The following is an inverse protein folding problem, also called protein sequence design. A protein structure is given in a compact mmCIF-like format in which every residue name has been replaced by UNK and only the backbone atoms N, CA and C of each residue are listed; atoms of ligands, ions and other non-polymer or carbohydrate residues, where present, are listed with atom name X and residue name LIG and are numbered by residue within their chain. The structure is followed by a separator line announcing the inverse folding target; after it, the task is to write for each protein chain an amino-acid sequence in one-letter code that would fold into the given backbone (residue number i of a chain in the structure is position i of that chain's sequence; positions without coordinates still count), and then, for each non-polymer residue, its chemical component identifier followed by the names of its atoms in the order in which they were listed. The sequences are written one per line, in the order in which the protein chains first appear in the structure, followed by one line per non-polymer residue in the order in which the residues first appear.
data_IF_319823879943
#
_entry.id   IF_319823879943
#
_cell.length_a   1.000
_cell.length_b   1.000
_cell.length_c   1.000
_cell.angle_alpha   90.00
_cell.angle_beta   90.00
_cell.angle_gamma   90.00
#
_symmetry.space_group_name_H-M   'P 1'
#
loop_
_entity.id
_entity.type
_entity.pdbx_description
1 polymer ?
#
# COMPACT_ATOMS: atom_id res chain seq x y z
N UNK A 1 26.29 24.44 8.52
CA UNK A 1 26.08 22.63 9.05
C UNK A 1 24.80 22.63 8.20
N UNK A 2 24.15 23.29 6.77
CA UNK A 2 23.62 23.05 5.56
C UNK A 2 24.18 22.37 4.50
N UNK A 3 25.78 22.96 4.33
CA UNK A 3 26.09 22.25 2.77
C UNK A 3 26.67 20.52 3.54
N UNK A 4 27.10 19.96 4.74
CA UNK A 4 26.85 18.56 5.04
C UNK A 4 25.92 17.61 4.79
N UNK A 5 25.15 18.95 5.49
CA UNK A 5 23.50 17.75 5.11
C UNK A 5 23.26 17.75 3.47
N UNK A 6 23.38 18.45 2.72
CA UNK A 6 23.22 18.63 1.21
C UNK A 6 24.31 17.98 0.97
N UNK A 7 25.33 17.21 1.27
CA UNK A 7 26.44 16.37 0.67
C UNK A 7 26.18 15.10 1.17
N UNK A 8 25.73 14.31 2.46
CA UNK A 8 24.98 13.53 3.22
C UNK A 8 23.48 12.79 2.39
N UNK A 9 22.97 13.95 2.09
CA UNK A 9 21.79 13.26 0.97
C UNK A 9 22.36 12.92 -0.51
N UNK A 10 23.38 13.94 -0.67
CA UNK A 10 23.89 13.34 -2.45
C UNK A 10 24.05 11.95 -2.47
N UNK A 11 25.28 11.94 -1.39
CA UNK A 11 25.55 10.44 -0.96
C UNK A 11 24.90 9.12 -1.01
N UNK A 12 23.73 9.35 -0.13
CA UNK A 12 22.29 8.40 0.26
C UNK A 12 21.79 8.40 -1.49
N UNK A 13 21.51 9.30 -2.00
CA UNK A 13 20.80 9.40 -3.09
C UNK A 13 21.97 8.50 -3.93
N UNK A 14 22.88 8.48 -4.32
CA UNK A 14 24.01 7.59 -5.15
C UNK A 14 24.05 6.52 -4.88
N UNK A 15 23.97 6.12 -3.27
CA UNK A 15 23.80 4.86 -2.68
C UNK A 15 22.62 3.85 -3.14
N UNK A 16 21.53 5.02 -3.35
CA UNK A 16 19.80 4.36 -3.65
C UNK A 16 20.14 3.86 -5.05
N UNK A 17 20.73 4.94 -6.32
CA UNK A 17 20.62 4.54 -7.52
C UNK A 17 21.36 3.33 -7.62
N UNK A 18 22.32 3.24 -7.09
CA UNK A 18 23.43 2.12 -7.39
C UNK A 18 22.94 1.07 -6.77
N UNK A 19 22.35 0.76 -6.04
CA UNK A 19 21.10 -0.43 -5.57
C UNK A 19 20.58 -0.62 -6.57
N UNK A 20 19.77 0.19 -6.93
CA UNK A 20 18.28 0.35 -7.85
C UNK A 20 18.91 -0.51 -9.17
N UNK A 21 20.34 0.03 -9.19
CA UNK A 21 20.63 -0.11 -10.82
C UNK A 21 21.38 -1.81 -10.54
N UNK A 22 21.60 -2.01 -9.47
CA UNK A 22 22.44 -3.80 -9.51
C UNK A 22 20.86 -4.93 -9.14
N UNK A 23 19.92 -4.16 -8.89
CA UNK A 23 19.52 -5.07 -8.65
C UNK A 23 18.53 -5.03 -9.96
N UNK A 24 18.68 -4.32 -10.91
CA UNK A 24 17.90 -4.19 -12.07
C UNK A 24 18.50 -5.06 -12.88
N UNK A 25 19.84 -5.21 -13.16
CA UNK A 25 20.81 -5.78 -13.76
C UNK A 25 20.75 -7.47 -13.26
N UNK A 26 20.87 -7.79 -12.11
CA UNK A 26 20.44 -9.32 -11.31
C UNK A 26 18.78 -9.42 -11.88
N UNK A 27 18.00 -8.66 -11.90
CA UNK A 27 16.62 -9.45 -11.84
C UNK A 27 16.75 -9.85 -13.70
N UNK A 28 16.89 -8.77 -14.41
CA UNK A 28 17.11 -9.18 -15.53
C UNK A 28 18.24 -10.42 -16.32
N UNK A 29 19.13 -10.84 -15.70
CA UNK A 29 19.78 -11.53 -15.09
C UNK A 29 18.77 -13.52 -15.39
N UNK A 30 18.51 -12.91 -14.11
CA UNK A 30 17.30 -13.72 -13.38
C UNK A 30 16.22 -14.04 -14.58
N UNK A 31 15.45 -13.27 -15.06
CA UNK A 31 14.16 -13.44 -15.83
C UNK A 31 15.09 -14.23 -17.52
N UNK A 32 16.34 -14.06 -17.57
CA UNK A 32 16.74 -14.37 -18.82
C UNK A 32 17.00 -15.60 -18.33
N UNK A 33 17.30 -16.54 -17.39
CA UNK A 33 17.98 -17.66 -17.10
C UNK A 33 16.72 -18.88 -16.80
N UNK A 34 15.54 -17.89 -16.19
CA UNK A 34 14.05 -18.50 -15.81
C UNK A 34 13.78 -18.87 -17.46
N UNK A 35 13.97 -17.75 -18.38
CA UNK A 35 13.22 -17.99 -19.65
C UNK A 35 13.84 -19.48 -20.35
N UNK A 36 14.88 -19.30 -20.48
CA UNK A 36 15.89 -20.40 -20.71
C UNK A 36 15.71 -21.97 -20.16
N UNK A 37 15.22 -21.95 -18.62
CA UNK A 37 14.96 -22.78 -18.04
C UNK A 37 13.45 -23.43 -18.79
N UNK A 38 12.29 -22.34 -18.85
CA UNK A 38 11.18 -22.81 -19.41
C UNK A 38 11.18 -23.28 -20.34
N UNK A 39 12.16 -23.27 -21.28
CA UNK A 39 12.05 -22.89 -22.80
C UNK A 39 12.66 -24.84 -22.66
N UNK A 40 13.30 -24.87 -22.08
CA UNK A 40 13.78 -26.76 -22.18
C UNK A 40 13.07 -27.24 -21.10
N UNK A 41 12.56 -27.08 -20.75
CA UNK A 41 10.95 -27.89 -19.98
C UNK A 41 10.31 -28.16 -20.79
N UNK A 42 9.64 -26.94 -21.55
CA UNK A 42 8.90 -27.17 -22.94
C UNK A 42 9.32 -28.29 -23.90
N UNK A 43 10.48 -27.97 -23.93
CA UNK A 43 11.45 -28.72 -25.17
C UNK A 43 11.36 -30.25 -24.57
N UNK A 44 11.72 -30.54 -23.50
CA UNK A 44 11.60 -31.70 -23.30
C UNK A 44 10.48 -32.73 -23.06
N UNK A 45 8.94 -31.58 -22.81
CA UNK A 45 7.61 -32.17 -22.65
C UNK A 45 7.07 -32.13 -24.01
N UNK A 46 7.88 -31.86 -24.86
CA UNK A 46 7.22 -31.27 -26.35
C UNK A 46 6.27 -30.80 -26.27
N UNK A 47 5.84 -29.90 -25.84
CA UNK A 47 5.02 -28.50 -25.65
C UNK A 47 5.53 -27.29 -26.21
N UNK A 48 6.92 -27.27 -26.88
CA UNK A 48 7.28 -25.90 -27.72
C UNK A 48 6.62 -25.98 -28.93
N UNK A 49 5.78 -27.09 -29.66
CA UNK A 49 4.17 -26.73 -30.59
C UNK A 49 3.42 -26.34 -30.45
N UNK A 50 2.92 -26.36 -28.97
CA UNK A 50 2.10 -25.73 -28.88
C UNK A 50 1.88 -24.04 -28.36
N UNK A 51 2.97 -23.39 -28.95
CA UNK A 51 3.43 -22.27 -28.85
C UNK A 51 3.64 -21.67 -30.00
N UNK A 52 3.15 -20.41 -29.81
CA UNK A 52 3.66 -19.44 -31.91
C UNK A 52 4.74 -19.12 -31.48
N UNK A 53 6.09 -18.80 -30.58
CA UNK A 53 6.69 -18.71 -30.08
C UNK A 53 7.41 -19.05 -28.49
N UNK A 54 8.62 -18.99 -28.81
CA UNK A 54 9.55 -19.30 -27.39
C UNK A 54 9.29 -18.15 -26.49
N UNK A 55 9.17 -18.89 -25.17
CA UNK A 55 8.93 -17.72 -24.11
C UNK A 55 10.26 -16.75 -24.38
N UNK A 56 9.94 -15.41 -24.19
CA UNK A 56 11.00 -14.26 -24.01
C UNK A 56 11.19 -13.32 -23.00
N UNK A 57 12.65 -12.56 -22.53
CA UNK A 57 12.47 -12.53 -21.31
C UNK A 57 11.10 -10.75 -21.39
N UNK A 58 11.05 -10.95 -22.49
CA UNK A 58 10.04 -9.52 -22.67
C UNK A 58 8.88 -9.83 -22.59
N UNK A 59 8.28 -11.18 -22.45
CA UNK A 59 7.31 -11.81 -21.63
C UNK A 59 7.28 -11.97 -20.61
N UNK A 60 8.11 -12.79 -19.98
CA UNK A 60 8.35 -12.92 -18.09
C UNK A 60 8.23 -11.40 -18.02
N UNK A 61 9.21 -10.73 -18.21
CA UNK A 61 9.10 -9.05 -17.53
C UNK A 61 7.58 -8.46 -17.71
N UNK A 62 6.59 -8.50 -18.74
CA UNK A 62 5.68 -8.44 -18.63
C UNK A 62 4.53 -9.21 -17.70
N UNK A 63 4.67 -10.09 -17.80
CA UNK A 63 4.22 -11.30 -17.06
C UNK A 63 4.44 -10.82 -15.74
N UNK A 64 5.52 -10.48 -15.39
CA UNK A 64 6.01 -9.85 -13.87
C UNK A 64 5.68 -8.74 -13.28
N UNK A 65 5.73 -7.65 -14.11
CA UNK A 65 4.83 -6.12 -14.12
C UNK A 65 3.23 -6.33 -13.66
N UNK A 66 2.63 -7.31 -14.96
CA UNK A 66 1.40 -7.14 -14.42
C UNK A 66 1.07 -7.75 -12.97
N UNK A 67 2.14 -8.81 -12.76
CA UNK A 67 1.31 -9.25 -11.50
C UNK A 67 2.34 -8.54 -10.20
N UNK A 68 3.45 -8.10 -10.48
CA UNK A 68 3.86 -7.16 -8.96
C UNK A 68 3.58 -6.32 -8.59
N UNK A 69 2.71 -5.06 -9.79
CA UNK A 69 2.34 -4.10 -10.20
C UNK A 69 1.06 -3.78 -9.82
N UNK A 70 -0.10 -5.07 -10.59
CA UNK A 70 -1.37 -5.35 -10.10
C UNK A 70 -1.81 -5.85 -8.75
N UNK A 71 -0.72 -6.35 -7.90
CA UNK A 71 -0.56 -7.19 -6.76
C UNK A 71 -0.29 -5.61 -5.83
N UNK A 72 0.36 -5.00 -6.07
CA UNK A 72 0.94 -3.90 -5.10
C UNK A 72 -0.31 -2.66 -5.50
N UNK A 73 -0.45 -2.26 -6.86
CA UNK A 73 -1.36 -1.52 -6.89
C UNK A 73 -3.10 -1.59 -5.97
N UNK A 74 -3.28 -3.07 -6.06
CA UNK A 74 -4.36 -3.37 -5.33
C UNK A 74 -4.38 -3.59 -3.46
N UNK A 75 -3.38 -3.83 -3.26
CA UNK A 75 -2.76 -3.31 -1.94
C UNK A 75 -2.88 -2.03 -1.46
N UNK A 76 -2.19 -1.29 -2.12
CA UNK A 76 -1.85 0.06 -1.56
C UNK A 76 -3.63 1.09 -2.13
N UNK A 77 -4.39 0.60 -2.58
CA UNK A 77 -5.73 0.98 -2.99
C UNK A 77 -6.98 0.33 -1.69
N UNK A 78 -6.50 -0.68 -0.92
CA UNK A 78 -7.55 -1.22 -0.01
C UNK A 78 -6.62 -0.76 1.24
N UNK A 79 -5.05 0.24 1.25
CA UNK A 79 -4.56 0.51 2.45
C UNK A 79 -5.45 1.55 2.14
N UNK A 80 -5.32 2.62 1.27
CA UNK A 80 -5.93 3.44 0.87
C UNK A 80 -7.50 3.74 1.36
N UNK A 81 -8.27 2.93 0.73
CA UNK A 81 -9.50 2.21 1.18
C UNK A 81 -9.70 2.60 2.71
N UNK A 82 -8.87 1.87 3.37
CA UNK A 82 -8.92 1.42 4.39
C UNK A 82 -9.06 2.61 6.06
N UNK A 83 -8.17 3.66 5.04
CA UNK A 83 -7.89 4.35 5.90
C UNK A 83 -8.85 5.72 5.76
N UNK A 84 -9.72 5.86 4.51
CA UNK A 84 -10.38 6.49 4.43
C UNK A 84 -11.91 6.38 4.96
N UNK A 85 -12.26 5.03 5.23
CA UNK A 85 -13.32 4.55 6.30
C UNK A 85 -13.03 5.29 7.67
N UNK A 86 -11.66 4.70 8.23
CA UNK A 86 -11.96 4.94 9.36
C UNK A 86 -11.73 6.74 9.65
N UNK A 87 -11.34 7.38 8.40
CA UNK A 87 -11.86 8.71 9.14
C UNK A 87 -13.02 9.23 8.69
N UNK A 88 -13.89 8.88 7.88
CA UNK A 88 -15.22 8.87 8.15
C UNK A 88 -15.90 8.57 9.40
N UNK A 89 -15.67 7.45 9.61
CA UNK A 89 -16.04 6.74 10.48
C UNK A 89 -15.73 7.64 12.05
N UNK A 90 -14.46 8.27 11.99
CA UNK A 90 -14.13 9.48 13.32
C UNK A 90 -14.61 10.60 13.14
N UNK A 91 -15.37 11.19 11.84
CA UNK A 91 -16.00 12.44 11.40
C UNK A 91 -17.44 12.22 11.73
N UNK A 92 -17.99 10.73 11.52
CA UNK A 92 -19.48 10.77 12.17
C UNK A 92 -19.55 9.89 13.60
N UNK A 93 -18.49 9.83 14.02
CA UNK A 93 -18.78 9.63 15.62
C UNK A 93 -18.20 11.20 16.39
N UNK A 94 -17.85 11.86 15.58
CA UNK A 94 -17.51 13.40 16.42
C UNK A 94 -18.82 14.40 15.66
N UNK A 95 -19.45 13.76 14.90
CA UNK A 95 -20.40 14.68 14.26
C UNK A 95 -21.58 14.12 15.84
N UNK A 96 -21.36 12.99 16.03
CA UNK A 96 -22.59 11.93 16.71
C UNK A 96 -22.41 12.71 18.38
N UNK A 97 -21.20 12.50 18.70
CA UNK A 97 -20.92 13.44 20.12
C UNK A 97 -20.97 15.02 19.80
N UNK A 98 -20.68 15.70 18.35
CA UNK A 98 -21.66 16.80 18.78
C UNK A 98 -23.01 17.25 18.87
N UNK A 99 -23.70 16.44 18.04
CA UNK A 99 -25.13 16.47 18.32
C UNK A 99 -26.04 15.82 19.67
N UNK A 100 -24.51 15.48 20.66
CA UNK A 100 -25.37 15.13 22.02
C UNK A 100 -25.01 16.78 22.73
N UNK A 101 -25.67 17.78 22.59
CA UNK A 101 -26.36 18.46 23.87
C UNK A 101 -27.38 18.62 23.67
N UNK A 102 -27.26 18.44 25.46
CA UNK A 102 -28.40 19.23 25.92
C UNK A 102 -29.72 18.10 26.60
N UNK A 103 -30.04 17.30 27.29
CA UNK A 103 -30.59 16.37 28.13
C UNK A 103 -30.34 15.67 29.58
N UNK A 104 -29.00 16.19 29.85
CA UNK A 104 -28.61 16.16 31.49
C UNK A 104 -28.41 17.20 32.38
N UNK A 105 -28.75 18.81 31.87
CA UNK A 105 -28.61 19.80 32.75
C UNK A 105 -30.06 20.11 32.76
N UNK A 106 -31.36 19.80 33.13
CA UNK A 106 -32.44 20.08 32.81
C UNK A 106 -33.52 19.28 33.76
N UNK A 107 -32.92 18.50 34.92
CA UNK A 107 -34.02 17.76 35.50
C UNK A 107 -33.74 17.94 37.00
N UNK A 108 -32.85 18.56 37.60
CA UNK A 108 -32.71 18.74 39.16
C UNK A 108 -32.67 20.17 39.75
N UNK A 109 -32.74 21.09 39.35
CA UNK A 109 -33.11 22.50 39.75
C UNK A 109 -34.72 23.06 40.25
N UNK A 110 -35.89 21.97 40.42
CA UNK A 110 -37.00 22.46 40.32
C UNK A 110 -38.06 21.62 41.17
N UNK A 111 -37.63 21.35 42.69
CA UNK A 111 -38.38 20.77 43.23
C UNK A 111 -38.31 20.34 44.75
N UNK A 112 -38.26 21.77 45.89
CA UNK A 112 -38.20 21.44 46.86
C UNK A 112 -38.05 22.63 47.81
N UNK A 113 -37.91 23.73 47.79
CA UNK A 113 -38.18 24.75 48.87
C UNK A 113 -39.90 24.86 49.41
N UNK A 114 -40.76 24.81 49.98
CA UNK A 114 -41.20 25.26 50.65
C UNK A 114 -42.38 23.90 51.67
N UNK A 115 -42.11 23.72 52.95
CA UNK A 115 -42.87 23.29 54.25
C UNK A 115 -42.11 22.46 54.69
N UNK A 116 -41.51 22.92 55.97
CA UNK A 116 -42.65 23.85 57.20
C UNK A 116 -41.29 24.60 57.80
N UNK A 117 -41.92 25.82 58.29
CA UNK A 117 -41.42 26.28 60.08
C UNK A 117 -43.02 26.32 60.15
N UNK A 118 -42.44 25.52 61.52
CA UNK A 118 -43.72 25.78 62.96
C UNK A 118 -43.04 25.02 63.86
#
# INVERSE_FOLDING_TARGET
MTQQNEQQRNRMLSLLREGERRMLVQLAGLLRTTADEINAELEKEELMATLEQPITVEYLNGVVQHHLFERKHKGDMAVAQQILSDYQSELEALQAAQAQPEEAAAADESGEELKAQA
#
